data_IF_752926068763
#
_entry.id   IF_752926068763
#
_cell.length_a   1.000
_cell.length_b   1.000
_cell.length_c   1.000
_cell.angle_alpha   90.00
_cell.angle_beta   90.00
_cell.angle_gamma   90.00
#
_symmetry.space_group_name_H-M   'P 1'
#
loop_
_entity.id
_entity.type
_entity.pdbx_description
1 polymer ?
#
# COMPACT_ATOMS: atom_id res chain seq x y z
N UNK A 1 -10.98 23.97 -3.05
CA UNK A 1 -11.87 23.35 -2.07
C UNK A 1 -11.69 21.84 -1.85
N UNK A 2 -11.14 21.72 -0.48
CA UNK A 2 -10.14 20.05 -0.96
C UNK A 2 -12.15 19.53 0.36
N UNK A 3 -12.56 18.49 -0.45
CA UNK A 3 -13.91 18.27 0.10
C UNK A 3 -13.28 17.34 1.72
N UNK A 4 -13.47 17.50 2.88
CA UNK A 4 -13.49 16.58 3.58
C UNK A 4 -13.77 15.14 3.83
N UNK A 5 -13.13 14.02 2.20
CA UNK A 5 -13.94 13.14 2.53
C UNK A 5 -13.25 12.29 3.84
N UNK A 6 -14.31 11.58 4.27
CA UNK A 6 -14.18 10.62 5.68
C UNK A 6 -13.31 9.30 4.81
N UNK A 7 -12.31 8.85 4.84
CA UNK A 7 -11.89 8.32 3.59
C UNK A 7 -12.61 6.83 4.50
N UNK A 8 -13.66 6.10 4.42
CA UNK A 8 -13.91 4.51 4.96
C UNK A 8 -12.49 4.26 5.13
N UNK A 9 -12.21 2.53 5.79
CA UNK A 9 -11.57 1.72 5.03
C UNK A 9 -11.43 0.87 3.92
N UNK A 10 -12.64 0.88 3.75
CA UNK A 10 -13.37 0.06 2.61
C UNK A 10 -12.61 1.03 1.22
N UNK A 11 -13.06 2.63 1.37
CA UNK A 11 -13.09 3.54 0.51
C UNK A 11 -11.25 4.07 0.18
N UNK A 12 -10.61 3.54 1.37
CA UNK A 12 -8.65 3.67 1.03
C UNK A 12 -8.66 2.29 0.36
N UNK A 13 -9.39 1.67 0.68
CA UNK A 13 -8.40 -0.03 0.23
C UNK A 13 -9.46 -0.62 -1.38
N UNK A 14 -10.19 0.40 -1.79
CA UNK A 14 -10.90 0.54 -2.68
C UNK A 14 -9.55 1.28 -3.83
N UNK A 15 -9.48 2.48 -3.68
CA UNK A 15 -8.39 3.57 -4.07
C UNK A 15 -6.87 2.60 -3.95
N UNK A 16 -6.55 2.37 -3.32
CA UNK A 16 -5.24 1.27 -2.96
C UNK A 16 -5.20 0.51 -4.17
N UNK A 17 -7.05 -0.14 -4.21
CA UNK A 17 -6.65 -1.40 -5.62
C UNK A 17 -6.58 -1.05 -6.78
N UNK A 18 -7.12 0.53 -7.37
CA UNK A 18 -7.72 1.14 -8.68
C UNK A 18 -6.17 1.91 -8.70
N UNK A 19 -5.50 2.36 -7.78
CA UNK A 19 -3.75 2.74 -8.42
C UNK A 19 -2.81 1.45 -8.43
N UNK A 20 -3.21 0.25 -7.97
CA UNK A 20 -2.43 -1.09 -8.57
C UNK A 20 -3.11 -1.76 -9.85
N UNK A 21 -4.03 -1.62 -10.35
CA UNK A 21 -4.70 -1.53 -11.38
C UNK A 21 -4.43 -1.01 -12.57
N UNK A 22 -4.33 0.27 -12.46
CA UNK A 22 -3.55 1.33 -13.16
C UNK A 22 -2.34 1.01 -13.72
N UNK A 23 -1.28 0.51 -12.30
CA UNK A 23 0.17 0.34 -12.71
C UNK A 23 0.21 -0.67 -14.02
N UNK A 24 -0.51 -1.72 -13.18
CA UNK A 24 -0.63 -2.85 -13.91
C UNK A 24 -0.90 -2.51 -15.63
N UNK A 25 -1.97 -1.71 -16.15
CA UNK A 25 -2.43 -1.17 -17.48
C UNK A 25 -1.27 0.09 -17.70
N UNK A 26 -0.88 0.21 -16.91
CA UNK A 26 0.72 1.03 -17.70
C UNK A 26 1.39 0.03 -17.69
N UNK A 27 1.66 -0.71 -17.80
CA UNK A 27 2.71 -1.72 -18.19
C UNK A 27 2.05 -2.74 -18.71
N UNK A 28 0.75 -2.49 -19.55
CA UNK A 28 0.43 -3.59 -20.49
C UNK A 28 0.15 -4.80 -20.19
N UNK A 29 -0.35 -5.50 -19.37
CA UNK A 29 -0.37 -6.10 -18.69
C UNK A 29 -2.16 -6.78 -18.50
N UNK A 30 -2.39 -7.75 -18.75
CA UNK A 30 -3.69 -8.39 -18.34
C UNK A 30 -3.84 -8.64 -16.97
N UNK A 31 -4.62 -9.18 -16.43
CA UNK A 31 -5.00 -9.71 -15.01
C UNK A 31 -4.57 -10.93 -15.00
N UNK A 32 -4.27 -11.86 -15.72
CA UNK A 32 -3.60 -13.25 -15.86
C UNK A 32 -2.05 -12.66 -16.09
N UNK A 33 -1.85 -11.85 -16.88
CA UNK A 33 -0.30 -11.67 -16.92
C UNK A 33 0.55 -11.50 -15.63
N UNK A 34 -0.08 -10.33 -15.16
CA UNK A 34 0.05 -9.75 -13.60
C UNK A 34 -0.35 -11.10 -12.54
N UNK A 35 -1.46 -11.66 -12.75
CA UNK A 35 -1.65 -13.17 -11.99
C UNK A 35 -0.21 -14.04 -11.99
N UNK A 36 0.11 -14.80 -13.04
CA UNK A 36 0.81 -15.63 -13.40
C UNK A 36 2.32 -14.77 -12.76
N UNK A 37 2.85 -13.57 -13.21
CA UNK A 37 4.46 -12.79 -13.00
C UNK A 37 3.91 -12.79 -11.23
N UNK A 38 3.40 -12.88 -10.61
CA UNK A 38 3.58 -12.37 -9.22
C UNK A 38 3.04 -13.72 -8.27
N UNK A 39 2.64 -14.89 -9.08
CA UNK A 39 2.25 -15.67 -8.36
C UNK A 39 0.98 -16.01 -7.54
N UNK A 40 0.42 -14.94 -7.75
CA UNK A 40 -1.41 -14.76 -6.83
C UNK A 40 -2.15 -15.38 -8.38
N UNK A 41 -2.87 -15.84 -7.03
CA UNK A 41 -4.19 -16.37 -8.00
C UNK A 41 -4.71 -15.99 -8.69
N UNK A 42 -5.56 -15.65 -10.03
CA UNK A 42 -6.04 -14.90 -10.58
C UNK A 42 -7.92 -14.52 -10.04
N UNK A 43 -8.04 -15.74 -8.98
CA UNK A 43 -9.50 -14.84 -8.58
C UNK A 43 -9.30 -14.09 -7.69
N UNK A 44 -7.92 -14.08 -7.04
CA UNK A 44 -7.93 -13.32 -5.89
C UNK A 44 -7.45 -11.62 -6.15
N UNK A 45 -6.51 -11.93 -7.46
CA UNK A 45 -6.60 -10.32 -8.12
C UNK A 45 -7.56 -9.75 -8.69
N UNK A 46 -8.65 -10.48 -9.07
CA UNK A 46 -9.90 -10.19 -9.90
C UNK A 46 -10.69 -9.34 -8.12
N UNK A 47 -11.14 -10.50 -7.38
CA UNK A 47 -11.55 -10.43 -6.15
C UNK A 47 -10.69 -8.36 -5.42
N UNK A 48 -9.64 -9.10 -5.67
CA UNK A 48 -8.79 -7.74 -5.29
C UNK A 48 -9.09 -5.96 -6.01
N UNK A 49 -9.08 -6.55 -7.51
CA UNK A 49 -9.34 -5.15 -8.28
C UNK A 49 -10.97 -4.95 -7.74
N UNK A 50 -11.54 -5.52 -7.79
CA UNK A 50 -12.78 -5.11 -7.41
C UNK A 50 -13.32 -4.91 -6.24
N UNK A 51 -12.92 -4.99 -4.92
CA UNK A 51 -13.35 -4.95 -4.02
C UNK A 51 -12.53 -4.42 -2.91
N UNK A 52 -11.54 -4.07 -3.03
CA UNK A 52 -10.20 -3.57 -2.46
C UNK A 52 -9.41 -4.75 -1.41
N UNK A 53 -10.22 -6.54 -1.08
CA UNK A 53 -9.49 -7.05 -0.37
C UNK A 53 -8.76 -8.23 -0.87
N UNK A 54 -7.84 -8.26 -0.14
CA UNK A 54 -6.65 -9.01 0.17
C UNK A 54 -6.08 -9.34 0.72
N UNK A 55 -5.02 -10.70 0.86
CA UNK A 55 -4.02 -10.93 2.06
C UNK A 55 -2.86 -9.98 1.60
N UNK A 56 -2.21 -9.51 3.45
CA UNK A 56 -0.76 -8.12 2.58
C UNK A 56 0.05 -8.88 2.11
N UNK A 57 -0.06 -10.50 2.27
CA UNK A 57 1.19 -11.15 1.56
C UNK A 57 1.28 -11.31 0.05
N UNK A 58 -0.01 -11.35 -0.29
CA UNK A 58 -0.57 -11.30 -1.75
C UNK A 58 -0.49 -9.70 -2.54
N UNK A 59 -0.42 -8.78 -1.56
CA UNK A 59 -0.45 -7.55 -1.67
C UNK A 59 0.61 -7.00 -2.38
N UNK A 60 1.45 -7.69 -1.43
CA UNK A 60 3.14 -7.11 -1.25
C UNK A 60 3.82 -7.81 -2.87
N UNK A 61 3.30 -8.99 -2.97
CA UNK A 61 3.68 -9.80 -4.36
C UNK A 61 3.31 -9.11 -5.54
N UNK A 62 2.22 -8.39 -5.52
CA UNK A 62 1.63 -7.85 -6.49
C UNK A 62 2.76 -6.73 -6.98
N UNK A 63 3.19 -5.55 -5.61
CA UNK A 63 3.43 -4.62 -6.25
C UNK A 63 4.97 -4.99 -6.38
N UNK A 64 5.70 -6.03 -6.10
CA UNK A 64 7.18 -6.47 -6.33
C UNK A 64 6.69 -6.80 -7.58
N UNK A 65 5.51 -7.46 -8.00
CA UNK A 65 5.70 -7.71 -9.51
C UNK A 65 5.70 -6.53 -9.82
N UNK A 66 5.04 -5.49 -9.92
CA UNK A 66 4.74 -4.80 -10.80
C UNK A 66 6.49 -3.70 -10.47
N UNK A 67 7.15 -4.01 -10.07
CA UNK A 67 8.28 -3.40 -9.46
C UNK A 67 8.14 -1.66 -9.21
N UNK A 68 7.21 -1.84 -8.25
CA UNK A 68 6.55 -0.66 -7.14
C UNK A 68 7.14 -0.82 -6.18
N UNK A 69 8.63 -1.82 -5.57
CA UNK A 69 8.93 -1.36 -4.36
C UNK A 69 9.35 -0.44 -3.44
N UNK A 70 9.21 0.79 -4.53
CA UNK A 70 9.59 2.08 -3.79
C UNK A 70 7.74 2.25 -3.17
N UNK A 71 6.82 1.83 -3.37
CA UNK A 71 5.44 2.31 -2.80
C UNK A 71 5.27 1.41 -1.81
N UNK A 72 6.34 0.41 -1.28
CA UNK A 72 6.16 -0.42 -0.08
C UNK A 72 7.08 0.33 0.95
N UNK A 73 8.33 0.25 0.33
CA UNK A 73 9.39 0.75 1.14
C UNK A 73 9.19 2.34 1.75
N UNK A 74 7.91 3.15 0.85
CA UNK A 74 7.50 4.40 1.58
C UNK A 74 6.20 4.24 2.44
N UNK A 75 5.62 2.80 2.44
CA UNK A 75 4.36 3.32 3.37
C UNK A 75 4.85 3.19 4.76
N UNK A 76 3.97 4.17 5.64
CA UNK A 76 4.14 4.12 7.42
C UNK A 76 5.62 4.61 6.93
N UNK A 77 6.63 5.30 6.67
CA UNK A 77 7.95 5.89 7.21
C UNK A 77 7.67 7.40 7.87
N UNK A 78 8.48 7.48 8.83
CA UNK A 78 8.13 9.01 9.61
C UNK A 78 8.38 9.86 8.55
N UNK A 79 7.70 10.72 8.98
CA UNK A 79 8.27 12.38 8.33
C UNK A 79 9.77 12.60 8.88
N UNK A 80 10.42 13.23 7.58
CA UNK A 80 11.97 13.72 7.36
C UNK A 80 11.18 14.72 8.64
N UNK A 81 12.38 15.08 9.80
CA UNK A 81 12.85 15.68 10.76
C UNK A 81 12.51 17.42 10.50
N UNK A 82 12.19 18.29 11.08
CA UNK A 82 12.03 19.47 10.48
C UNK A 82 13.43 20.27 11.19
N UNK A 83 14.28 19.71 12.46
CA UNK A 83 15.17 20.26 13.28
C UNK A 83 15.74 19.15 14.07
N UNK A 84 17.20 19.40 14.51
CA UNK A 84 18.06 18.58 15.16
C UNK A 84 17.72 18.65 16.60
N UNK A 85 16.41 19.51 16.67
CA UNK A 85 16.02 18.93 18.30
C UNK A 85 15.04 18.07 18.36
N UNK A 86 14.14 17.68 17.07
CA UNK A 86 12.96 17.09 16.81
C UNK A 86 13.68 15.68 16.76
N UNK A 87 15.00 15.30 16.28
CA UNK A 87 15.77 14.32 15.84
C UNK A 87 16.67 13.65 17.64
N UNK A 88 16.57 14.80 18.33
CA UNK A 88 17.28 14.15 19.52
C UNK A 88 16.37 13.68 20.62
N UNK A 89 14.84 14.38 20.43
CA UNK A 89 13.88 13.55 20.99
C UNK A 89 13.27 12.65 20.11
N UNK A 90 13.88 11.59 19.23
CA UNK A 90 13.61 10.39 18.81
C UNK A 90 14.36 9.42 19.88
N UNK A 91 14.89 8.75 20.57
CA UNK A 91 15.64 8.42 21.82
C UNK A 91 14.67 8.36 22.47
N UNK A 92 14.01 9.46 23.13
CA UNK A 92 12.89 9.05 24.47
C UNK A 92 11.77 8.58 23.89
N UNK A 93 11.31 7.84 22.82
CA UNK A 93 9.95 7.83 22.34
C UNK A 93 9.55 5.91 23.21
N UNK A 94 8.57 5.94 23.29
CA UNK A 94 8.43 4.79 24.25
C UNK A 94 8.81 3.70 23.39
N UNK A 95 9.96 2.92 23.56
CA UNK A 95 9.73 1.45 22.74
C UNK A 95 8.60 -0.05 22.70
N UNK A 96 7.87 0.54 24.23
CA UNK A 96 7.10 -0.04 24.37
C UNK A 96 5.54 0.62 24.61
N UNK A 97 4.41 0.47 24.05
CA UNK A 97 3.08 0.75 24.37
C UNK A 97 2.82 0.93 25.56
N UNK A 98 2.67 2.16 26.02
CA UNK A 98 1.89 2.03 27.59
C UNK A 98 0.54 2.31 27.04
N UNK A 99 0.00 0.92 27.44
CA UNK A 99 -1.83 1.03 27.32
C UNK A 99 -1.92 1.70 28.44
N UNK A 100 -3.29 2.16 28.46
CA UNK A 100 -4.56 2.56 29.85
C UNK A 100 -5.43 1.60 29.55
#
# INVERSE_FOLDING_TARGET
MRSLTILSPVDMALEIAARLKNRRLAQQLTQEGLARRSGVPLGTLKKFECSGRIAFASFIRLAIALKDEGALNNLLLEEKFASLDELLERDKRPQRGRIK
#
